data_IF_304028148823
#
_entry.id   IF_304028148823
#
_cell.length_a   1.000
_cell.length_b   1.000
_cell.length_c   1.000
_cell.angle_alpha   90.00
_cell.angle_beta   90.00
_cell.angle_gamma   90.00
#
_symmetry.space_group_name_H-M   'P 1'
#
loop_
_entity.id
_entity.type
_entity.pdbx_description
1 polymer ?
#
# COMPACT_ATOMS: atom_id res chain seq x y z
N UNK A 1 -18.24 -5.24 28.38
CA UNK A 1 -16.71 -4.83 28.16
C UNK A 1 -16.15 -6.41 27.47
N UNK A 2 -15.72 -6.01 26.47
CA UNK A 2 -14.79 -7.22 25.53
C UNK A 2 -13.28 -7.13 25.55
N UNK A 3 -12.85 -8.29 26.52
CA UNK A 3 -11.52 -8.87 26.51
C UNK A 3 -11.14 -9.30 25.31
N UNK A 4 -9.92 -8.07 24.95
CA UNK A 4 -8.86 -8.37 23.50
C UNK A 4 -7.34 -8.22 23.92
N UNK A 5 -6.77 -8.79 22.68
CA UNK A 5 -5.60 -8.50 22.50
C UNK A 5 -4.85 -7.66 21.96
N UNK A 6 -3.74 -6.93 21.82
CA UNK A 6 -3.30 -5.93 21.26
C UNK A 6 -2.02 -5.72 21.27
N UNK A 7 -1.66 -5.46 20.06
CA UNK A 7 0.14 -5.06 19.96
C UNK A 7 0.28 -3.75 20.12
N UNK A 8 0.81 -3.30 21.04
CA UNK A 8 1.50 -2.14 22.26
C UNK A 8 2.56 -1.76 21.88
N UNK A 9 2.94 -0.43 20.80
CA UNK A 9 4.47 -0.07 20.98
C UNK A 9 4.41 0.96 22.29
N UNK A 10 4.93 0.41 23.12
CA UNK A 10 5.48 0.99 24.56
C UNK A 10 6.58 1.95 24.74
N UNK A 11 7.43 1.86 23.76
CA UNK A 11 8.48 3.16 23.17
C UNK A 11 9.11 3.26 21.56
N UNK A 12 10.20 4.10 21.69
CA UNK A 12 10.65 3.84 20.44
C UNK A 12 11.37 2.50 20.13
N UNK A 13 10.53 1.81 18.94
CA UNK A 13 10.98 0.50 18.96
C UNK A 13 10.82 -0.65 19.39
N UNK A 14 10.09 -0.67 20.40
CA UNK A 14 9.81 -1.77 21.23
C UNK A 14 8.50 -2.00 21.31
N UNK A 15 7.79 -2.78 20.36
CA UNK A 15 6.56 -3.97 20.68
C UNK A 15 6.39 -4.91 21.31
N UNK A 16 5.15 -4.92 22.14
CA UNK A 16 4.52 -5.74 23.04
C UNK A 16 3.07 -6.30 22.78
N UNK A 17 2.75 -7.67 23.13
CA UNK A 17 1.49 -7.88 23.03
C UNK A 17 0.33 -8.29 24.14
N UNK A 18 -0.35 -7.11 24.82
CA UNK A 18 -0.53 -7.33 25.66
C UNK A 18 -2.41 -7.46 25.82
N UNK A 19 -2.55 -7.85 26.87
CA UNK A 19 -4.02 -8.00 27.17
C UNK A 19 -4.55 -6.60 26.92
N UNK A 20 -5.76 -6.39 26.59
CA UNK A 20 -6.49 -4.98 26.76
C UNK A 20 -7.98 -5.35 26.59
N UNK A 21 -8.66 -3.88 27.21
CA UNK A 21 -10.46 -4.51 26.86
C UNK A 21 -10.82 -2.88 26.29
N UNK A 22 -11.95 -3.50 25.78
CA UNK A 22 -12.90 -2.60 25.12
C UNK A 22 -13.96 -2.34 25.70
N UNK A 23 -14.97 -1.59 24.96
CA UNK A 23 -16.52 -1.35 25.66
C UNK A 23 -17.12 -1.84 24.55
N UNK A 24 -18.28 -2.51 24.98
CA UNK A 24 -19.39 -2.92 23.97
C UNK A 24 -20.55 -2.08 23.10
N UNK A 25 -20.19 -0.90 23.74
CA UNK A 25 -21.19 0.05 23.25
C UNK A 25 -20.72 0.46 21.56
N UNK A 26 -21.51 0.40 20.93
CA UNK A 26 -21.39 0.30 19.29
C UNK A 26 -22.20 2.30 18.88
N UNK A 27 -21.34 3.08 18.66
CA UNK A 27 -22.16 4.23 18.13
C UNK A 27 -22.86 3.65 16.93
N UNK A 28 -23.82 4.30 16.41
CA UNK A 28 -24.97 3.79 14.77
C UNK A 28 -24.17 3.69 13.85
N UNK A 29 -23.33 4.24 13.80
CA UNK A 29 -22.38 3.91 12.11
C UNK A 29 -21.35 3.49 12.45
N UNK A 30 -21.19 2.84 13.72
CA UNK A 30 -20.18 1.43 14.05
C UNK A 30 -20.49 0.08 14.03
N UNK A 31 -19.31 -0.38 13.57
CA UNK A 31 -18.96 -2.27 13.43
C UNK A 31 -18.06 -2.60 14.39
N UNK A 32 -18.82 -3.68 14.88
CA UNK A 32 -17.85 -4.38 16.00
C UNK A 32 -17.33 -5.35 15.50
N UNK A 33 -16.16 -5.95 15.15
CA UNK A 33 -15.17 -6.56 14.65
C UNK A 33 -13.83 -7.52 14.87
N UNK A 34 -14.06 -9.22 14.94
CA UNK A 34 -13.54 -9.70 14.98
C UNK A 34 -12.02 -9.91 14.26
N UNK A 35 -11.15 -9.22 14.11
CA UNK A 35 -10.19 -9.91 13.48
C UNK A 35 -9.99 -10.85 13.47
N UNK A 36 -9.43 -11.02 12.11
CA UNK A 36 -8.99 -12.37 11.23
C UNK A 36 -7.51 -12.36 11.48
N UNK A 37 -6.75 -11.43 10.21
CA UNK A 37 -5.69 -10.87 9.79
C UNK A 37 -5.11 -9.82 9.75
N UNK A 38 -4.14 -9.24 10.18
CA UNK A 38 -3.59 -7.91 9.95
C UNK A 38 -1.89 -7.92 8.92
N UNK A 39 -1.81 -6.99 8.18
CA UNK A 39 -0.93 -6.57 7.66
C UNK A 39 -0.05 -5.82 8.53
N UNK A 40 1.30 -6.09 8.56
CA UNK A 40 2.23 -5.06 8.70
C UNK A 40 2.56 -3.77 7.33
N UNK A 41 2.13 -2.64 7.76
CA UNK A 41 2.90 -1.69 6.72
C UNK A 41 3.87 -0.93 7.17
N UNK A 42 5.30 -1.74 6.80
CA UNK A 42 6.65 -1.99 7.02
C UNK A 42 6.74 -0.19 6.83
N UNK A 43 6.67 0.47 5.29
CA UNK A 43 6.60 1.96 5.19
C UNK A 43 6.45 2.75 6.07
N UNK A 44 5.17 2.68 6.36
CA UNK A 44 3.70 3.43 7.44
C UNK A 44 4.56 2.97 9.08
N UNK A 45 5.00 2.50 9.22
CA UNK A 45 5.02 1.47 10.83
C UNK A 45 6.09 1.94 11.09
N UNK A 46 7.41 1.36 10.48
CA UNK A 46 8.59 1.69 10.12
C UNK A 46 8.81 3.44 10.82
N UNK A 47 8.37 4.53 9.63
CA UNK A 47 8.77 5.68 9.58
C UNK A 47 7.86 6.47 10.87
N UNK A 48 6.71 5.71 11.39
CA UNK A 48 6.59 6.60 12.35
C UNK A 48 7.17 6.13 14.19
N UNK A 49 7.41 4.84 14.03
CA UNK A 49 8.82 4.14 15.08
C UNK A 49 9.85 5.10 14.72
N UNK A 50 10.47 5.52 13.97
CA UNK A 50 11.49 6.17 14.03
C UNK A 50 11.47 7.77 13.99
N UNK A 51 10.57 7.92 14.71
CA UNK A 51 10.04 9.85 14.23
C UNK A 51 10.61 10.30 13.01
N UNK A 52 10.58 9.91 11.70
CA UNK A 52 11.20 10.05 10.58
C UNK A 52 10.28 10.67 9.64
N UNK A 53 9.12 11.39 10.87
CA UNK A 53 8.34 11.59 9.61
C UNK A 53 8.18 13.56 9.78
N UNK A 54 7.50 14.12 8.83
CA UNK A 54 7.62 15.53 9.25
C UNK A 54 6.31 16.21 10.17
N UNK A 55 5.63 14.83 10.81
CA UNK A 55 4.59 14.74 11.88
C UNK A 55 5.37 15.01 13.25
N UNK A 56 4.36 15.03 14.04
CA UNK A 56 4.70 15.63 15.68
C UNK A 56 4.84 14.07 16.11
N UNK A 57 6.02 13.92 17.02
CA UNK A 57 6.50 12.97 17.92
C UNK A 57 5.33 11.59 18.27
N UNK A 58 5.66 10.71 17.87
CA UNK A 58 4.48 9.21 18.17
C UNK A 58 4.46 9.93 19.95
N UNK A 59 3.27 10.01 20.63
CA UNK A 59 3.17 9.28 21.96
C UNK A 59 3.14 8.36 22.38
N UNK A 60 3.91 7.54 23.14
CA UNK A 60 4.21 6.29 23.57
C UNK A 60 3.19 6.14 24.54
N UNK A 61 2.63 5.04 25.45
CA UNK A 61 2.39 3.79 24.36
C UNK A 61 1.05 4.37 23.16
N UNK A 62 1.12 3.68 21.84
CA UNK A 62 0.76 3.69 20.96
C UNK A 62 0.29 2.44 20.28
N UNK A 63 -0.63 2.29 19.64
CA UNK A 63 -1.30 1.31 18.57
C UNK A 63 -1.59 1.21 17.10
N UNK A 64 -0.41 0.71 16.64
CA UNK A 64 -0.08 0.72 15.03
C UNK A 64 -1.35 -0.19 14.48
N UNK A 65 -1.34 -0.06 12.79
CA UNK A 65 -2.00 -1.27 12.05
C UNK A 65 -2.39 -0.16 10.98
N UNK A 66 -3.10 -0.95 10.23
CA UNK A 66 -3.19 0.03 8.38
C UNK A 66 -4.67 -1.09 8.19
N UNK A 67 -4.04 -2.42 7.79
CA UNK A 67 -5.12 -3.25 7.25
C UNK A 67 -5.19 -4.46 8.22
N UNK A 68 -6.47 -4.51 8.35
CA UNK A 68 -6.82 -5.89 8.23
C UNK A 68 -7.98 -6.45 7.51
N UNK A 69 -8.61 -7.93 8.02
CA UNK A 69 -9.81 -8.88 7.51
C UNK A 69 -10.22 -9.13 8.97
N UNK A 70 -11.72 -8.97 9.02
CA UNK A 70 -12.09 -8.41 10.12
C UNK A 70 -13.64 -9.61 10.05
N UNK A 71 -13.99 -10.43 10.69
CA UNK A 71 -15.98 -10.46 10.42
C UNK A 71 -16.57 -9.95 11.48
N UNK A 72 -17.66 -9.41 10.85
CA UNK A 72 -18.45 -8.12 11.73
C UNK A 72 -19.10 -9.18 12.63
N UNK A 73 -19.20 -8.88 14.29
CA UNK A 73 -19.93 -9.51 15.12
C UNK A 73 -21.89 -8.66 15.44
N UNK A 74 -21.19 -7.57 15.03
CA UNK A 74 -22.81 -6.52 15.13
C UNK A 74 -22.68 -5.44 14.68
N UNK A 75 -23.37 -4.62 14.48
CA UNK A 75 -23.66 -3.40 13.66
C UNK A 75 -24.64 -2.51 14.10
N UNK A 76 -24.07 -0.90 14.57
CA UNK A 76 -24.67 0.23 14.73
C UNK A 76 -26.47 0.46 13.93
N UNK A 77 -26.79 1.14 14.69
CA UNK A 77 -28.57 1.32 13.76
C UNK A 77 -28.60 1.91 12.44
N UNK A 78 -27.36 2.72 12.09
CA UNK A 78 -27.27 3.40 10.96
C UNK A 78 -26.55 1.99 9.82
N UNK A 79 -26.05 1.55 10.12
CA UNK A 79 -25.52 0.43 9.36
C UNK A 79 -26.34 -0.46 8.38
N UNK A 80 -26.98 -0.28 7.28
CA UNK A 80 -27.67 -1.38 6.92
C UNK A 80 -27.59 -2.36 6.34
N UNK A 81 -26.32 -2.24 5.44
CA UNK A 81 -25.76 -3.21 4.69
C UNK A 81 -24.64 -4.18 4.27
N UNK A 82 -24.13 -4.36 5.79
CA UNK A 82 -23.28 -5.55 6.84
C UNK A 82 -24.00 -5.75 7.50
N UNK A 83 -23.77 -7.20 7.93
CA UNK A 83 -25.10 -7.95 9.14
C UNK A 83 -23.54 -8.92 9.98
N UNK A 84 -24.04 -9.55 10.69
CA UNK A 84 -23.10 -10.29 11.47
C UNK A 84 -22.88 -11.64 10.74
N UNK A 85 -21.39 -12.15 10.41
CA UNK A 85 -20.83 -13.02 9.92
C UNK A 85 -20.22 -12.71 8.97
N UNK A 86 -20.55 -11.43 8.22
CA UNK A 86 -20.10 -10.77 7.11
C UNK A 86 -18.30 -10.64 6.91
N UNK A 87 -17.71 -11.04 6.38
CA UNK A 87 -16.15 -10.63 5.99
C UNK A 87 -15.94 -9.27 5.73
N UNK A 88 -15.06 -8.42 6.22
CA UNK A 88 -14.51 -6.70 5.90
C UNK A 88 -13.13 -6.98 5.68
N UNK A 89 -12.55 -6.08 4.79
CA UNK A 89 -11.89 -5.59 4.74
C UNK A 89 -11.60 -4.38 5.49
N UNK A 90 -10.18 -3.49 6.63
CA UNK A 90 -10.59 -3.11 7.61
C UNK A 90 -9.36 -1.39 6.62
N UNK A 91 -9.86 -0.08 6.10
CA UNK A 91 -8.59 0.53 6.30
C UNK A 91 -8.54 1.31 7.44
N UNK A 92 -7.25 1.53 7.93
CA UNK A 92 -6.61 2.20 9.04
C UNK A 92 -7.24 1.05 10.11
N UNK A 93 -6.85 0.45 10.45
CA UNK A 93 -7.16 -1.03 11.52
C UNK A 93 -5.92 -0.61 12.44
N UNK A 94 -6.07 -1.64 12.99
CA UNK A 94 -5.47 -1.53 14.41
C UNK A 94 -4.71 -3.03 14.58
N UNK A 95 -3.52 -3.39 14.81
CA UNK A 95 -3.33 -4.68 15.99
C UNK A 95 -3.81 -4.91 16.75
N UNK A 96 -4.51 -5.66 16.98
CA UNK A 96 -5.93 -6.19 18.15
C UNK A 96 -7.04 -7.67 17.77
N UNK A 97 -7.21 -8.26 18.81
CA UNK A 97 -8.20 -9.25 17.93
C UNK A 97 -9.58 -8.85 18.19
N UNK A 98 -10.21 -7.50 18.51
CA UNK A 98 -11.39 -6.85 18.71
C UNK A 98 -11.37 -5.24 18.59
N UNK A 99 -12.09 -5.06 17.45
CA UNK A 99 -11.93 -3.43 17.18
C UNK A 99 -13.31 -2.88 16.64
N UNK A 100 -13.45 -1.66 17.02
CA UNK A 100 -14.86 -1.12 16.49
C UNK A 100 -14.20 0.11 15.23
N UNK A 101 -15.06 0.10 13.96
CA UNK A 101 -14.79 0.93 13.21
C UNK A 101 -15.67 1.61 12.70
N UNK A 102 -16.19 2.62 11.95
CA UNK A 102 -16.99 3.15 11.54
C UNK A 102 -16.89 2.60 9.91
N UNK A 103 -18.57 2.34 9.69
CA UNK A 103 -18.77 2.03 8.44
C UNK A 103 -17.98 2.54 6.79
N UNK A 104 -17.91 3.85 7.14
CA UNK A 104 -16.98 4.30 5.51
C UNK A 104 -15.52 3.45 5.84
N UNK A 105 -14.88 2.97 6.54
CA UNK A 105 -13.70 2.47 6.94
C UNK A 105 -13.50 0.52 6.22
N UNK A 106 -15.11 0.43 5.64
CA UNK A 106 -14.90 -1.01 5.73
C UNK A 106 -15.16 -1.43 4.12
N UNK A 107 -15.28 -2.60 3.65
CA UNK A 107 -15.05 -2.95 2.49
C UNK A 107 -15.38 -4.47 2.78
N UNK A 108 -16.83 -4.78 2.16
CA UNK A 108 -17.41 -6.05 2.61
C UNK A 108 -16.58 -7.02 1.19
N UNK A 109 -15.92 -8.22 1.57
CA UNK A 109 -15.48 -9.55 0.71
C UNK A 109 -16.51 -9.90 0.30
N UNK A 110 -17.11 -9.60 -0.85
CA UNK A 110 -18.19 -10.77 -1.25
C UNK A 110 -18.19 -11.98 -1.70
N UNK A 111 -16.84 -12.41 -1.93
CA UNK A 111 -16.19 -13.63 -2.63
C UNK A 111 -15.59 -14.46 -1.41
N UNK A 112 -16.64 -15.37 -0.86
CA UNK A 112 -15.93 -16.28 0.25
C UNK A 112 -14.59 -17.30 -0.13
N UNK A 113 -13.66 -17.31 -1.29
CA UNK A 113 -13.26 -18.38 -1.53
C UNK A 113 -11.85 -17.49 -1.33
N UNK A 114 -11.62 -16.21 -1.64
CA UNK A 114 -10.50 -15.62 -1.35
C UNK A 114 -10.15 -15.45 0.15
N UNK A 115 -8.98 -15.82 0.07
CA UNK A 115 -8.21 -16.00 1.22
C UNK A 115 -8.04 -15.06 2.33
N UNK A 116 -8.21 -14.85 3.42
CA UNK A 116 -8.03 -13.54 4.08
C UNK A 116 -6.29 -12.83 4.20
N UNK A 117 -5.40 -13.92 4.36
CA UNK A 117 -4.11 -13.28 4.39
C UNK A 117 -4.01 -13.06 3.10
N UNK A 118 -5.00 -13.01 1.96
CA UNK A 118 -4.53 -12.79 0.82
C UNK A 118 -5.18 -11.18 0.89
N UNK A 119 -6.47 -10.98 1.00
CA UNK A 119 -7.26 -9.95 0.94
C UNK A 119 -6.85 -8.96 1.92
N UNK A 120 -6.18 -9.17 2.69
CA UNK A 120 -5.57 -7.77 3.47
C UNK A 120 -4.41 -6.89 2.93
N UNK A 121 -3.61 -7.39 1.92
CA UNK A 121 -3.23 -6.54 1.15
C UNK A 121 -3.70 -5.67 0.36
N UNK A 122 -5.40 -5.74 0.00
CA UNK A 122 -5.87 -5.35 -0.86
C UNK A 122 -6.13 -3.34 -0.03
N UNK A 123 -5.32 -2.89 1.31
CA UNK A 123 -5.48 -1.70 1.54
C UNK A 123 -4.31 -1.22 0.91
N UNK A 124 -3.14 -1.98 1.10
CA UNK A 124 -1.80 -1.45 0.43
C UNK A 124 -1.55 -1.15 -0.97
N UNK A 125 -2.67 -2.18 -1.43
CA UNK A 125 -2.76 -2.40 -2.94
C UNK A 125 -3.30 -0.81 -3.42
N UNK A 126 -4.13 -0.53 -2.83
CA UNK A 126 -4.91 0.60 -3.76
C UNK A 126 -3.85 1.96 -3.26
N UNK A 127 -3.11 2.17 -2.69
CA UNK A 127 -2.18 2.78 -3.09
C UNK A 127 -1.21 2.90 -4.24
N UNK A 128 -0.97 1.79 -4.60
CA UNK A 128 -0.07 1.35 -6.11
C UNK A 128 -1.14 1.36 -7.04
N UNK A 129 -2.33 0.63 -6.84
CA UNK A 129 -3.63 1.35 -7.94
C UNK A 129 -3.57 2.76 -8.01
N UNK A 130 -3.96 3.63 -7.00
CA UNK A 130 -4.00 4.55 -6.99
C UNK A 130 -3.01 5.63 -7.94
N UNK A 131 -1.62 5.35 -7.48
CA UNK A 131 -0.36 5.76 -8.73
C UNK A 131 -1.01 5.57 -10.02
N UNK A 132 -0.98 4.61 -10.07
CA UNK A 132 -1.31 4.04 -11.84
C UNK A 132 -2.52 4.73 -12.63
N UNK A 133 -3.69 4.92 -11.61
CA UNK A 133 -4.98 5.72 -12.17
C UNK A 133 -4.46 7.16 -12.48
N UNK A 134 -3.60 7.65 -11.35
CA UNK A 134 -3.51 9.10 -11.38
C UNK A 134 -2.90 9.38 -12.75
N UNK A 135 -1.56 8.18 -13.57
CA UNK A 135 -1.12 8.85 -14.46
C UNK A 135 -2.08 8.38 -15.66
N UNK A 136 -3.15 7.90 -15.84
CA UNK A 136 -4.12 7.23 -17.10
C UNK A 136 -3.34 6.62 -18.04
N UNK A 137 -2.86 5.57 -17.96
CA UNK A 137 -1.69 4.98 -18.80
C UNK A 137 -2.99 4.49 -20.10
N UNK A 138 -3.11 5.29 -21.20
CA UNK A 138 -3.20 4.48 -22.48
C UNK A 138 -2.70 3.26 -23.34
N UNK A 139 -3.59 2.58 -23.25
CA UNK A 139 -3.02 1.01 -23.71
C UNK A 139 -1.59 1.37 -24.48
N UNK A 140 -0.16 0.78 -24.34
CA UNK A 140 0.72 0.46 -25.51
C UNK A 140 1.45 1.44 -24.75
N UNK A 141 1.07 2.58 -23.83
CA UNK A 141 2.42 3.49 -23.16
C UNK A 141 3.17 2.75 -22.36
N UNK A 142 4.40 3.31 -22.49
CA UNK A 142 5.48 2.73 -21.25
C UNK A 142 5.36 3.35 -19.97
N UNK A 143 5.03 2.41 -18.89
CA UNK A 143 4.81 2.64 -17.46
C UNK A 143 5.82 2.20 -16.65
N UNK A 144 6.94 2.68 -16.02
CA UNK A 144 7.44 2.69 -14.97
C UNK A 144 6.89 2.77 -13.69
N UNK A 145 7.52 2.25 -13.11
CA UNK A 145 7.41 1.63 -11.26
C UNK A 145 8.39 2.19 -10.24
N UNK A 146 8.71 3.24 -9.90
CA UNK A 146 9.79 3.07 -8.72
C UNK A 146 9.58 2.87 -7.26
N UNK A 147 10.71 1.35 -6.86
CA UNK A 147 10.25 1.01 -5.89
C UNK A 147 9.24 0.21 -5.83
N UNK A 148 10.07 -1.02 -5.83
CA UNK A 148 8.96 -2.89 -5.82
C UNK A 148 9.26 -3.16 -4.56
N UNK A 149 8.32 -2.44 -3.61
CA UNK A 149 7.59 -2.82 -1.96
C UNK A 149 6.22 -3.34 -2.50
N UNK A 150 5.94 -3.57 -1.28
CA UNK A 150 4.17 -4.01 -1.35
C UNK A 150 3.34 -2.90 -2.69
N UNK A 151 3.44 -1.85 -2.05
CA UNK A 151 2.53 -0.92 -2.97
C UNK A 151 3.18 -1.02 -4.50
N UNK A 152 4.23 -1.26 -4.65
CA UNK A 152 4.82 -0.89 -6.26
C UNK A 152 4.65 -2.23 -6.87
N UNK A 153 4.58 -3.92 -6.31
CA UNK A 153 4.10 -5.32 -6.60
C UNK A 153 2.90 -4.82 -7.21
N UNK A 154 1.72 -4.00 -6.61
CA UNK A 154 0.45 -3.83 -7.06
C UNK A 154 0.62 -3.04 -8.08
N UNK A 155 1.16 -1.85 -8.05
CA UNK A 155 1.37 -1.13 -9.05
C UNK A 155 1.80 -1.29 -10.63
N UNK A 156 2.98 -2.85 -10.20
CA UNK A 156 3.52 -3.14 -11.36
C UNK A 156 2.24 -4.07 -12.16
N UNK A 157 1.36 -4.97 -11.46
CA UNK A 157 0.03 -5.58 -11.66
C UNK A 157 -0.95 -4.66 -12.27
N UNK A 158 -1.02 -3.17 -11.65
CA UNK A 158 -2.25 -2.89 -12.18
C UNK A 158 -1.85 -1.88 -13.46
N UNK A 159 -0.77 -1.80 -13.72
CA UNK A 159 -0.24 -0.83 -15.27
C UNK A 159 -0.11 -1.67 -16.03
N UNK A 160 -0.01 -2.99 -15.96
CA UNK A 160 -0.11 -4.52 -16.66
C UNK A 160 -1.45 -4.24 -17.15
N UNK A 161 -2.47 -4.64 -16.24
CA UNK A 161 -3.71 -5.21 -16.41
C UNK A 161 -4.48 -3.76 -17.07
N UNK A 162 -3.72 -2.03 -17.16
CA UNK A 162 -4.45 -1.09 -17.63
C UNK A 162 -3.96 -1.17 -19.19
N UNK A 163 -3.21 -1.89 -20.03
CA UNK A 163 -2.68 -2.40 -20.90
C UNK A 163 -1.34 -1.26 -21.08
N UNK A 164 -0.38 -0.85 -20.33
CA UNK A 164 0.50 -0.55 -20.32
C UNK A 164 1.75 -1.31 -21.19
N UNK A 165 2.18 -0.94 -22.13
CA UNK A 165 3.61 -1.91 -22.44
C UNK A 165 4.57 -0.77 -23.05
N UNK A 166 5.81 -0.97 -22.69
CA UNK A 166 6.24 -1.65 -21.82
C UNK A 166 5.97 -1.50 -20.28
N UNK A 167 5.63 -2.87 -18.98
CA UNK A 167 6.04 -2.09 -17.84
C UNK A 167 7.26 -2.22 -17.23
N UNK A 168 7.67 -1.11 -16.73
CA UNK A 168 8.98 -1.44 -16.10
C UNK A 168 9.15 -1.22 -14.84
N UNK A 169 9.86 -2.03 -13.80
CA UNK A 169 10.15 -1.79 -12.48
C UNK A 169 11.67 -1.22 -12.29
N UNK A 170 11.54 -0.54 -11.14
CA UNK A 170 13.03 -0.10 -10.82
C UNK A 170 12.84 -0.59 -8.84
N UNK A 171 14.13 -1.05 -8.50
CA UNK A 171 13.89 -1.36 -7.05
C UNK A 171 15.80 -2.00 -6.84
N UNK A 172 16.02 -1.56 -5.82
CA UNK A 172 17.96 -2.31 -5.89
C UNK A 172 18.05 -4.01 -5.22
N UNK A 173 16.80 -3.98 -4.61
CA UNK A 173 16.43 -5.30 -4.60
C UNK A 173 16.04 -5.95 -5.55
N UNK A 174 17.19 -7.49 -5.80
CA UNK A 174 16.94 -8.53 -6.39
C UNK A 174 15.58 -9.14 -6.59
N UNK A 175 15.26 -10.12 -5.43
CA UNK A 175 14.23 -10.29 -5.12
C UNK A 175 12.60 -9.59 -5.87
N UNK A 176 12.46 -8.35 -5.20
CA UNK A 176 12.18 -7.25 -5.21
C UNK A 176 11.15 -7.31 -6.96
N UNK A 177 12.49 -7.39 -7.85
CA UNK A 177 12.84 -7.41 -8.90
C UNK A 177 11.91 -8.10 -10.04
N UNK A 178 12.45 -9.89 -9.71
CA UNK A 178 11.93 -10.79 -9.83
C UNK A 178 10.52 -10.85 -9.73
N UNK A 179 10.15 -10.63 -8.53
CA UNK A 179 8.48 -10.89 -8.12
C UNK A 179 8.09 -10.22 -9.05
N UNK A 180 8.21 -9.06 -9.40
CA UNK A 180 7.72 -8.05 -10.17
C UNK A 180 7.79 -8.47 -11.93
N UNK A 181 8.55 -9.22 -12.22
CA UNK A 181 8.60 -9.97 -13.51
C UNK A 181 7.99 -11.21 -13.36
N UNK A 182 7.80 -11.34 -12.71
CA UNK A 182 6.79 -13.05 -12.29
C UNK A 182 5.40 -12.68 -12.39
N UNK A 183 5.11 -11.02 -12.32
CA UNK A 183 3.35 -10.77 -11.95
C UNK A 183 3.60 -9.56 -12.90
N UNK A 184 4.14 -9.26 -14.10
CA UNK A 184 3.68 -8.15 -14.77
C UNK A 184 4.77 -7.27 -15.14
N UNK A 185 6.08 -7.30 -15.11
CA UNK A 185 6.22 -6.25 -15.58
C UNK A 185 7.33 -6.88 -16.77
N UNK A 186 7.37 -6.03 -17.73
CA UNK A 186 8.34 -6.58 -19.23
C UNK A 186 9.82 -6.67 -18.53
N UNK A 187 10.12 -5.77 -18.02
CA UNK A 187 11.42 -5.29 -17.87
C UNK A 187 11.81 -4.78 -16.15
N UNK A 188 13.15 -5.04 -15.70
CA UNK A 188 13.01 -4.70 -14.30
C UNK A 188 14.46 -4.12 -14.17
N UNK A 189 15.10 -3.28 -13.37
CA UNK A 189 16.78 -2.96 -13.37
C UNK A 189 16.64 -2.44 -12.34
N UNK A 190 17.62 -2.18 -11.82
CA UNK A 190 18.68 -1.46 -10.67
C UNK A 190 18.53 -0.23 -10.73
N UNK A 191 18.34 1.03 -9.92
CA UNK A 191 18.45 2.09 -9.98
C UNK A 191 19.41 2.60 -10.36
N UNK A 192 20.92 1.92 -9.71
CA UNK A 192 22.08 2.29 -9.72
C UNK A 192 22.83 1.73 -10.83
N UNK A 193 22.20 1.32 -12.10
CA UNK A 193 22.71 0.96 -12.99
C UNK A 193 23.16 1.97 -13.92
N UNK A 194 24.46 1.84 -13.84
CA UNK A 194 24.86 2.92 -15.21
C UNK A 194 24.68 3.01 -16.27
N UNK A 195 23.61 2.32 -17.11
CA UNK A 195 23.42 2.06 -18.14
C UNK A 195 22.02 2.50 -18.21
N UNK A 196 21.04 2.65 -17.24
CA UNK A 196 20.14 2.72 -17.14
C UNK A 196 19.22 3.33 -18.26
N UNK A 197 19.49 4.55 -18.39
CA UNK A 197 19.01 5.43 -19.24
C UNK A 197 18.96 4.76 -20.56
N UNK A 198 19.73 4.52 -21.08
CA UNK A 198 20.21 3.68 -22.68
C UNK A 198 19.19 2.35 -22.61
N UNK A 199 19.10 1.40 -21.50
CA UNK A 199 18.60 0.73 -21.24
C UNK A 199 17.08 0.77 -21.38
N UNK A 200 16.63 2.16 -20.82
CA UNK A 200 15.10 2.32 -20.64
C UNK A 200 14.86 2.62 -22.31
N UNK A 201 16.14 3.37 -22.84
CA UNK A 201 15.48 3.78 -24.25
C UNK A 201 15.42 2.58 -25.06
N UNK A 202 16.45 2.11 -25.16
CA UNK A 202 16.10 0.28 -25.91
C UNK A 202 14.55 -0.17 -26.05
N UNK A 203 14.03 -0.04 -24.91
CA UNK A 203 12.62 -0.93 -24.25
C UNK A 203 11.79 0.04 -24.49
N UNK A 204 11.96 1.34 -24.93
CA UNK A 204 11.04 2.35 -25.42
C UNK A 204 11.36 2.87 -26.62
N UNK A 205 12.06 2.53 -27.77
CA UNK A 205 11.71 2.60 -28.97
C UNK A 205 12.75 3.68 -29.34
N UNK A 206 13.79 4.00 -28.27
CA UNK A 206 14.53 5.84 -28.64
C UNK A 206 13.59 7.13 -27.58
N UNK A 207 12.56 6.31 -26.82
CA UNK A 207 12.14 7.03 -25.97
C UNK A 207 12.65 7.37 -24.19
N UNK A 208 11.98 8.36 -24.08
CA UNK A 208 11.98 7.85 -22.39
C UNK A 208 9.99 7.55 -21.76
N UNK A 209 10.13 7.36 -20.52
CA UNK A 209 8.61 6.64 -19.71
C UNK A 209 8.07 7.71 -20.42
N UNK A 210 6.03 6.82 -21.12
CA UNK A 210 5.53 7.88 -21.17
C UNK A 210 4.49 8.27 -19.93
N UNK A 211 5.10 7.28 -19.07
CA UNK A 211 4.36 7.42 -17.57
C UNK A 211 5.08 6.72 -16.50
N UNK A 212 4.68 7.07 -15.28
CA UNK A 212 5.81 7.08 -13.80
C UNK A 212 5.29 7.15 -12.55
N UNK A 213 4.90 5.98 -12.18
CA UNK A 213 4.56 6.10 -10.40
C UNK A 213 6.02 6.29 -9.25
N UNK A 214 5.99 6.71 -8.82
CA UNK A 214 6.90 7.39 -8.12
C UNK A 214 6.42 6.39 -6.45
N UNK A 215 7.15 5.55 -6.25
CA UNK A 215 6.92 5.17 -4.65
C UNK A 215 7.44 4.88 -3.77
N UNK A 216 8.77 5.19 -3.59
CA UNK A 216 9.80 4.93 -2.57
C UNK A 216 9.73 6.27 -1.79
N UNK A 217 9.09 7.51 -2.05
CA UNK A 217 9.06 8.79 -1.22
C UNK A 217 10.78 9.34 -1.22
N UNK A 218 11.75 8.73 -1.97
CA UNK A 218 12.93 8.99 -2.17
C UNK A 218 13.52 10.61 -2.54
N UNK A 219 13.64 11.75 -2.36
CA UNK A 219 14.12 12.95 -3.12
C UNK A 219 15.10 12.58 -4.19
N UNK A 220 15.42 11.63 -4.39
CA UNK A 220 16.64 11.61 -5.10
C UNK A 220 16.00 10.75 -6.15
N UNK A 221 15.35 10.03 -5.85
CA UNK A 221 13.83 8.88 -7.29
C UNK A 221 13.13 9.56 -7.59
N UNK A 222 12.97 10.49 -7.10
CA UNK A 222 11.81 11.75 -7.71
C UNK A 222 12.82 12.74 -9.29
N UNK A 223 14.15 12.67 -9.02
CA UNK A 223 14.78 13.45 -9.39
C UNK A 223 14.87 12.52 -10.75
N UNK A 224 15.52 11.12 -10.50
CA UNK A 224 16.02 10.14 -11.46
C UNK A 224 14.75 10.12 -12.20
N UNK A 225 13.56 9.65 -11.75
CA UNK A 225 12.26 9.72 -12.21
C UNK A 225 11.72 10.78 -13.57
N UNK A 226 11.79 11.89 -13.04
CA UNK A 226 11.79 13.28 -13.72
C UNK A 226 13.03 12.90 -14.81
N UNK A 227 14.20 12.63 -14.62
CA UNK A 227 14.72 12.35 -16.30
C UNK A 227 14.32 11.25 -16.78
N UNK A 228 14.13 10.22 -16.58
CA UNK A 228 13.67 9.18 -17.44
C UNK A 228 12.24 8.73 -17.96
N UNK A 229 11.28 10.64 -17.23
CA UNK A 229 9.95 10.58 -18.13
C UNK A 229 10.41 11.21 -19.27
N UNK A 230 9.30 10.42 -20.39
CA UNK A 230 9.40 11.17 -21.32
C UNK A 230 8.59 12.73 -21.58
N UNK A 231 8.80 13.46 -22.57
CA UNK A 231 8.41 14.91 -22.76
C UNK A 231 7.01 14.81 -23.08
N UNK A 232 5.89 15.76 -22.25
CA UNK A 232 4.12 15.54 -22.24
C UNK A 232 4.17 14.33 -21.42
N UNK A 233 4.58 13.80 -20.61
CA UNK A 233 4.82 12.72 -20.08
C UNK A 233 4.23 13.12 -18.40
N UNK A 234 3.61 12.02 -17.65
CA UNK A 234 2.96 12.19 -16.02
C UNK A 234 4.02 11.16 -15.28
N UNK A 235 3.93 12.01 -14.38
CA UNK A 235 4.71 11.49 -12.98
C UNK A 235 3.81 11.40 -11.79
N UNK A 236 3.22 10.38 -11.28
CA UNK A 236 2.75 10.48 -9.85
C UNK A 236 3.37 10.52 -9.19
N UNK A 237 3.35 11.20 -7.74
CA UNK A 237 3.99 11.32 -6.56
C UNK A 237 2.69 10.15 -5.24
N UNK A 238 3.71 9.29 -5.26
CA UNK A 238 2.84 7.98 -4.19
C UNK A 238 3.37 7.80 -3.00
N UNK A 239 4.58 7.52 -3.05
CA UNK A 239 5.74 7.81 -2.00
C UNK A 239 5.12 8.87 -0.89
N UNK A 240 5.60 8.60 -0.02
CA UNK A 240 5.58 9.87 1.04
C UNK A 240 7.28 10.52 1.05
N UNK A 241 7.30 11.29 0.75
CA UNK A 241 8.80 11.75 0.98
C UNK A 241 8.46 12.90 2.08
N UNK A 242 9.66 12.24 2.96
CA UNK A 242 9.69 12.24 4.18
C UNK A 242 10.75 13.19 4.70
N UNK A 243 11.68 14.13 4.02
CA UNK A 243 12.65 15.08 3.72
C UNK A 243 12.02 15.96 2.73
N UNK A 244 12.47 17.49 2.91
CA UNK A 244 11.98 18.16 1.76
C UNK A 244 13.28 17.70 0.83
N UNK A 245 12.97 18.17 -0.38
CA UNK A 245 13.24 17.51 -1.84
C UNK A 245 14.60 18.88 -2.01
N UNK A 246 15.89 19.04 -1.69
CA UNK A 246 16.17 20.44 -1.70
C UNK A 246 16.63 21.00 -3.21
N UNK A 247 16.77 20.00 -3.93
CA UNK A 247 17.24 20.52 -5.49
C UNK A 247 16.43 19.88 -6.79
N UNK A 248 15.33 20.49 -7.42
CA UNK A 248 14.59 19.83 -8.39
C UNK A 248 14.95 21.57 -9.55
N UNK A 249 15.76 20.76 -10.51
CA UNK A 249 15.63 22.07 -11.93
C UNK A 249 14.16 21.80 -12.13
N UNK A 250 13.07 22.78 -11.75
CA UNK A 250 11.81 22.77 -12.58
C UNK A 250 11.93 23.37 -14.27
N UNK A 251 12.90 24.04 -14.93
CA UNK A 251 13.29 24.13 -15.82
C UNK A 251 13.44 23.40 -16.63
N UNK A 252 14.32 22.54 -16.52
CA UNK A 252 14.79 21.33 -17.45
C UNK A 252 14.39 20.20 -17.42
N UNK A 253 14.02 19.73 -15.61
CA UNK A 253 12.80 18.65 -15.48
C UNK A 253 11.53 18.37 -15.81
N UNK A 254 10.69 19.64 -16.01
CA UNK A 254 9.35 19.74 -15.78
C UNK A 254 8.74 21.11 -16.91
N UNK A 255 9.38 21.92 -16.82
CA UNK A 255 8.35 22.73 -17.24
C UNK A 255 9.02 23.11 -19.04
N UNK A 256 10.33 22.84 -19.23
CA UNK A 256 10.59 22.64 -20.60
C UNK A 256 10.69 21.36 -21.33
N UNK A 257 10.09 20.11 -20.72
CA UNK A 257 9.92 18.77 -21.59
C UNK A 257 8.38 19.10 -21.08
N UNK A 258 7.32 19.33 -20.49
CA UNK A 258 5.87 19.76 -20.13
C UNK A 258 5.74 18.75 -19.57
N UNK A 259 6.11 17.93 -18.87
CA UNK A 259 5.95 17.31 -17.78
C UNK A 259 4.60 16.92 -16.81
N UNK A 260 3.82 16.37 -16.18
CA UNK A 260 2.65 16.52 -15.74
C UNK A 260 2.76 16.19 -14.08
N UNK A 261 3.38 16.54 -13.15
CA UNK A 261 3.40 15.93 -11.70
C UNK A 261 2.10 15.94 -11.06
N UNK A 262 1.92 15.12 -10.83
CA UNK A 262 0.39 14.20 -9.92
C UNK A 262 0.54 13.89 -8.61
N UNK A 263 -0.19 14.29 -7.97
CA UNK A 263 -0.12 14.26 -6.21
C UNK A 263 -0.98 12.85 -6.11
N UNK A 264 -1.05 11.72 -5.89
CA UNK A 264 -1.49 10.37 -5.55
C UNK A 264 -1.56 9.60 -4.06
N UNK A 265 -1.30 10.82 -3.14
CA UNK A 265 -2.28 10.57 -1.42
C UNK A 265 -3.28 10.12 -1.52
N UNK A 266 -3.48 9.37 -0.52
CA UNK A 266 -4.39 8.88 -0.15
C UNK A 266 -5.54 10.01 0.37
N UNK A 267 -5.07 11.07 1.16
CA UNK A 267 -5.85 12.69 1.54
C UNK A 267 -6.63 13.23 0.45
N UNK A 268 -6.02 12.71 -0.87
CA UNK A 268 -6.63 13.81 -2.04
C UNK A 268 -7.43 12.80 -2.73
N UNK A 269 -7.87 11.44 -1.67
CA UNK A 269 -9.20 11.01 -2.43
C UNK A 269 -10.12 11.66 -2.02
N UNK A 270 -11.65 11.85 -3.10
CA UNK A 270 -12.85 11.98 -2.79
C UNK A 270 -13.18 11.03 -1.44
N UNK A 271 -13.94 11.66 -0.61
CA UNK A 271 -15.21 11.02 0.37
C UNK A 271 -15.98 10.23 0.16
N UNK A 272 -16.85 10.68 -0.73
CA UNK A 272 -18.35 10.45 -1.05
C UNK A 272 -18.14 10.16 -2.70
N UNK A 273 -18.12 11.31 -3.76
CA UNK A 273 -18.10 10.91 -5.69
C UNK A 273 -16.69 10.87 -6.21
N UNK A 274 -16.28 9.63 -6.25
CA UNK A 274 -15.23 9.60 -7.47
C UNK A 274 -15.24 10.78 -8.58
N UNK A 275 -13.78 10.99 -8.88
CA UNK A 275 -13.71 12.45 -10.17
C UNK A 275 -12.60 11.45 -10.91
N UNK A 276 -12.54 11.74 -11.94
CA UNK A 276 -11.78 10.94 -13.24
C UNK A 276 -10.31 10.79 -12.49
N UNK A 277 -9.86 9.90 -12.54
CA UNK A 277 -8.28 9.56 -11.84
C UNK A 277 -8.50 9.74 -10.65
N UNK A 278 -9.64 9.75 -9.86
CA UNK A 278 -9.49 9.75 -8.67
C UNK A 278 -11.16 9.03 -8.01
N UNK A 279 -10.72 8.17 -7.30
CA UNK A 279 -12.46 7.43 -7.01
C UNK A 279 -12.15 7.23 -5.31
N UNK A 280 -12.87 6.96 -4.43
CA UNK A 280 -13.06 6.92 -3.13
C UNK A 280 -12.40 5.65 -2.74
N UNK A 281 -11.54 5.71 -1.20
CA UNK A 281 -10.66 4.71 -0.55
C UNK A 281 -11.96 3.09 -1.03
N UNK A 282 -13.39 3.08 -0.40
CA UNK A 282 -13.96 1.96 -0.36
C UNK A 282 -14.67 1.26 -1.85
N UNK A 283 -14.56 2.30 -3.15
CA UNK A 283 -15.00 1.73 -4.59
C UNK A 283 -13.42 1.33 -5.20
N UNK A 284 -11.87 1.75 -4.19
CA UNK A 284 -10.69 0.76 -4.70
C UNK A 284 -10.74 -0.19 -3.99
N UNK A 285 -10.90 -0.34 -2.35
CA UNK A 285 -11.42 -1.56 -1.97
C UNK A 285 -11.98 -2.57 -2.45
N UNK A 286 -12.97 -2.34 -2.89
CA UNK A 286 -13.98 -3.22 -3.42
C UNK A 286 -13.82 -3.38 -4.67
N UNK A 287 -13.15 -2.60 -5.80
CA UNK A 287 -12.79 -2.64 -7.21
C UNK A 287 -11.01 -3.90 -7.16
N UNK A 288 -10.23 -3.57 -5.98
CA UNK A 288 -8.93 -4.40 -6.05
C UNK A 288 -9.50 -6.33 -5.65
N UNK A 289 -10.21 -5.86 -4.66
CA UNK A 289 -10.87 -7.39 -4.18
C UNK A 289 -12.13 -8.23 -4.84
N UNK A 290 -12.24 -7.66 -5.66
CA UNK A 290 -13.42 -8.63 -7.22
C UNK A 290 -12.00 -8.70 -7.91
N UNK A 291 -11.24 -7.66 -8.34
CA UNK A 291 -9.86 -7.88 -8.97
C UNK A 291 -9.18 -9.57 -8.48
N UNK A 292 -8.91 -9.62 -7.51
CA UNK A 292 -8.24 -10.67 -6.36
C UNK A 292 -8.84 -11.69 -6.24
N UNK A 293 -10.06 -11.92 -5.78
CA UNK A 293 -11.32 -13.14 -6.54
C UNK A 293 -11.55 -13.16 -7.77
N UNK A 294 -11.12 -12.65 -8.73
CA UNK A 294 -11.31 -12.94 -10.04
C UNK A 294 -9.51 -13.96 -10.12
N UNK A 295 -8.44 -13.70 -9.14
CA UNK A 295 -7.82 -14.10 -9.71
C UNK A 295 -6.58 -13.05 -10.54
N UNK A 296 -7.24 -12.09 -10.79
CA UNK A 296 -6.21 -10.97 -11.87
C UNK A 296 -5.06 -10.37 -11.49
N UNK A 297 -5.68 -9.77 -9.99
CA UNK A 297 -4.17 -9.50 -9.09
C UNK A 297 -3.90 -10.34 -7.72
N UNK A 298 -2.87 -10.48 -7.91
CA UNK A 298 -2.12 -11.66 -6.66
C UNK A 298 -1.34 -10.93 -6.06
N UNK A 299 -1.55 -11.60 -4.47
CA UNK A 299 -0.92 -11.38 -3.28
C UNK A 299 -0.49 -12.45 -2.14
N UNK A 300 -0.61 -13.18 -2.85
CA UNK A 300 -0.17 -14.67 -2.36
C UNK A 300 1.48 -14.57 -2.02
N UNK A 301 2.16 -14.60 -3.65
CA UNK A 301 3.78 -14.21 -3.30
C UNK A 301 4.32 -13.31 -2.34
N UNK A 302 3.94 -12.42 -2.16
CA UNK A 302 3.83 -11.67 -1.51
C UNK A 302 4.00 -11.85 0.39
N UNK A 303 3.62 -12.74 0.73
CA UNK A 303 3.70 -13.27 1.79
C UNK A 303 4.77 -13.90 2.41
N UNK A 304 5.66 -13.12 3.49
CA UNK A 304 7.10 -14.04 3.58
C UNK A 304 6.79 -14.19 5.12
N UNK A 305 5.49 -13.84 5.79
CA UNK A 305 5.38 -14.52 7.09
C UNK A 305 4.06 -14.36 7.38
N UNK A 306 3.73 -15.85 7.60
CA UNK A 306 2.13 -15.54 8.47
C UNK A 306 2.80 -16.11 10.08
N UNK A 307 2.29 -15.21 10.85
CA UNK A 307 2.72 -14.70 12.30
C UNK A 307 2.09 -15.12 13.38
N UNK A 308 2.07 -15.59 14.29
CA UNK A 308 1.11 -15.89 15.85
C UNK A 308 1.20 -14.10 16.33
N UNK A 309 0.28 -13.04 16.70
CA UNK A 309 0.71 -12.08 17.03
C UNK A 309 1.19 -11.79 18.38
N UNK A 310 1.11 -12.48 19.10
CA UNK A 310 1.98 -13.26 20.36
C UNK A 310 3.96 -12.53 20.02
N UNK A 311 4.39 -13.36 18.72
CA UNK A 311 5.64 -12.90 18.41
C UNK A 311 5.94 -11.47 17.60
N UNK A 312 5.21 -10.51 17.75
CA UNK A 312 5.45 -9.51 17.18
C UNK A 312 6.45 -8.43 18.06
N UNK A 313 7.03 -8.57 19.20
CA UNK A 313 8.16 -8.15 19.49
C UNK A 313 9.27 -8.42 18.52
N UNK A 314 9.77 -9.63 18.05
CA UNK A 314 10.87 -10.09 17.69
C UNK A 314 10.44 -9.72 16.25
N UNK A 315 9.35 -9.71 15.64
CA UNK A 315 9.20 -9.52 14.29
C UNK A 315 9.40 -7.83 14.12
N UNK A 316 8.99 -7.03 15.23
CA UNK A 316 9.46 -5.70 14.75
C UNK A 316 10.99 -5.48 15.30
N UNK A 317 11.25 -6.49 15.91
CA UNK A 317 13.42 -5.99 15.65
C UNK A 317 13.81 -6.43 14.49
N UNK A 318 12.98 -7.48 13.62
CA UNK A 318 13.40 -7.55 12.35
C UNK A 318 13.19 -6.61 11.43
N UNK A 319 11.64 -5.78 11.78
CA UNK A 319 11.06 -4.74 10.87
C UNK A 319 12.07 -3.36 10.99
N UNK A 320 12.33 -2.99 12.22
CA UNK A 320 13.50 -1.81 12.71
C UNK A 320 14.78 -2.14 11.83
N UNK A 321 15.25 -3.16 11.99
CA UNK A 321 16.79 -3.75 11.16
C UNK A 321 16.74 -3.70 9.66
N UNK A 322 15.67 -3.58 9.45
CA UNK A 322 14.93 -3.42 7.50
C UNK A 322 15.77 -4.73 6.99
N UNK A 323 15.22 -6.34 7.74
CA UNK A 323 15.18 -7.51 7.46
C UNK A 323 15.05 -7.16 5.89
N UNK A 324 16.10 -7.23 4.75
CA UNK A 324 15.71 -7.29 3.46
C UNK A 324 14.59 -8.70 2.98
N UNK A 325 14.95 -10.10 3.49
CA UNK A 325 13.93 -10.55 3.58
C UNK A 325 12.72 -10.91 4.03
N UNK A 326 12.40 -9.40 4.24
CA UNK A 326 10.86 -9.14 4.73
C UNK A 326 10.00 -8.27 3.96
N UNK A 327 8.91 -8.62 3.09
CA UNK A 327 8.14 -7.93 2.43
C UNK A 327 6.42 -7.79 2.77
N UNK A 328 6.18 -9.06 2.93
CA UNK A 328 4.49 -9.05 3.65
C UNK A 328 4.78 -9.68 4.83
N UNK A 329 4.42 -9.59 6.05
CA UNK A 329 4.35 -9.80 7.44
C UNK A 329 2.97 -10.01 7.84
N UNK A 330 1.96 -11.15 8.03
CA UNK A 330 0.69 -11.07 8.39
C UNK A 330 0.81 -11.79 9.53
N UNK A 331 0.15 -11.14 10.59
CA UNK A 331 -0.35 -11.58 11.94
C UNK A 331 -2.04 -12.36 11.83
N UNK A 332 -1.63 -13.51 11.94
CA UNK A 332 -3.15 -14.48 12.33
C UNK A 332 -3.70 -14.29 13.81
N UNK A 333 -4.75 -13.88 13.66
CA UNK A 333 -6.01 -13.44 15.09
C UNK A 333 -6.63 -14.38 15.36
N UNK A 334 -6.75 -15.58 14.70
CA UNK A 334 -7.70 -16.81 14.43
C UNK A 334 -8.11 -17.55 15.98
N UNK A 335 -6.52 -17.38 16.64
CA UNK A 335 -6.69 -17.90 17.94
C UNK A 335 -7.19 -16.93 19.58
N UNK A 336 -7.42 -16.16 19.06
CA UNK A 336 -7.53 -14.61 19.74
C UNK A 336 -9.20 -13.98 20.02
#
# INVERSE_FOLDING_TARGET
>A
MIATNTIYFVSKGKAEFLPSEMSEELAPDQVLLKTICTLISQGTEFSLLNDSTNRASVKYPVVLGYSAVATVLQVGSNVTDLKAGDRCLCYHSKHCSYQKMPRHKLAKIEDDTLPSEEAVFCTVGCMGFQGVRRCRPEIGESFMVMGLGLLGQFAIQTAHLSGAFPVIGLDFSEKRRDLALAHGADAVFSPDDPELEDKIKAITNGRKVDAVAEITGNPQAVVQGLQLTAPGGRFSLVGCSRTPTESIDFYNLVHRPGIIILGAHNVARPLHDRRPGLWTMQEDMSTLLRYMAAGRLKSRHLIDLLADPADAPGIYDRVYARDPNLLGVVFDWKNY
#
